data_IF_138243030168
#
_entry.id   IF_138243030168
#
_cell.length_a   1.000
_cell.length_b   1.000
_cell.length_c   1.000
_cell.angle_alpha   90.00
_cell.angle_beta   90.00
_cell.angle_gamma   90.00
#
_symmetry.space_group_name_H-M   'P 1'
#
loop_
_entity.id
_entity.type
_entity.pdbx_description
1 polymer ?
#
# COMPACT_ATOMS: atom_id res chain seq x y z
N UNK A 1 5.10 17.66 -34.58
CA UNK A 1 4.43 18.32 -33.07
C UNK A 1 5.45 17.60 -32.27
N UNK A 2 5.83 18.39 -30.71
CA UNK A 2 6.29 18.27 -30.04
C UNK A 2 5.48 18.09 -28.78
N UNK A 3 5.65 16.66 -27.78
CA UNK A 3 4.62 16.14 -27.23
C UNK A 3 4.62 17.33 -25.89
N UNK A 4 3.29 18.09 -25.39
CA UNK A 4 3.22 18.83 -24.24
C UNK A 4 4.05 18.16 -23.05
N UNK A 5 4.60 18.97 -22.55
CA UNK A 5 5.52 18.39 -21.40
C UNK A 5 4.72 19.31 -20.21
N UNK A 6 3.87 18.39 -20.36
CA UNK A 6 2.14 18.61 -19.35
C UNK A 6 2.40 18.19 -17.85
N UNK A 7 2.67 16.61 -17.62
CA UNK A 7 2.86 16.19 -16.55
C UNK A 7 3.84 16.04 -15.64
N UNK A 8 5.21 16.49 -15.71
CA UNK A 8 6.36 16.28 -14.97
C UNK A 8 6.14 16.52 -13.34
N UNK A 9 4.88 17.25 -12.96
CA UNK A 9 4.94 16.51 -11.80
C UNK A 9 4.15 15.54 -11.13
N UNK A 10 3.38 14.90 -11.71
CA UNK A 10 2.72 13.82 -11.43
C UNK A 10 4.06 12.53 -11.32
N UNK A 11 4.66 12.44 -12.35
CA UNK A 11 6.01 11.58 -12.06
C UNK A 11 6.85 11.43 -10.78
N UNK A 12 6.61 12.50 -10.59
CA UNK A 12 7.23 12.29 -8.88
C UNK A 12 6.37 11.90 -7.79
N UNK A 13 5.18 11.64 -7.97
CA UNK A 13 4.57 10.73 -7.38
C UNK A 13 4.40 9.69 -7.57
N UNK A 14 5.30 9.18 -8.41
CA UNK A 14 5.07 7.66 -9.38
C UNK A 14 6.25 6.59 -8.82
N UNK A 15 6.98 7.47 -7.82
CA UNK A 15 8.08 6.64 -7.43
C UNK A 15 7.08 5.87 -6.47
N UNK A 16 7.57 4.53 -6.64
CA UNK A 16 6.03 3.44 -6.08
C UNK A 16 6.27 3.47 -4.57
N UNK A 17 7.23 3.67 -4.18
CA UNK A 17 7.31 3.71 -2.52
C UNK A 17 7.38 4.47 -1.38
N UNK A 18 7.88 5.78 -1.81
CA UNK A 18 8.23 7.18 -1.40
C UNK A 18 7.26 8.30 -0.80
N UNK A 19 5.94 7.82 -1.24
CA UNK A 19 4.78 8.96 -1.41
C UNK A 19 3.75 8.16 -0.39
N UNK A 20 4.09 7.29 0.60
CA UNK A 20 3.22 6.25 1.68
C UNK A 20 4.26 7.17 2.96
N UNK A 21 4.53 8.21 3.21
CA UNK A 21 4.14 8.85 4.71
C UNK A 21 4.37 10.48 4.34
N UNK A 22 3.37 11.05 5.25
CA UNK A 22 3.91 11.55 6.37
C UNK A 22 2.24 12.67 7.24
N UNK A 23 1.59 13.04 6.31
CA UNK A 23 0.40 14.12 6.53
C UNK A 23 -0.77 14.00 6.30
N UNK A 24 -1.55 12.51 6.27
CA UNK A 24 -2.94 12.69 6.46
C UNK A 24 -3.36 11.68 7.25
N UNK A 25 -3.32 11.57 8.88
CA UNK A 25 -4.55 11.16 9.67
C UNK A 25 -4.02 12.17 10.49
N UNK A 26 -4.11 13.51 10.41
CA UNK A 26 -4.50 14.76 10.92
C UNK A 26 -4.91 14.41 12.43
N UNK A 27 -3.41 14.31 13.30
CA UNK A 27 -3.94 14.12 14.83
C UNK A 27 -4.89 15.29 15.40
N UNK A 28 -5.93 15.21 15.36
CA UNK A 28 -6.76 15.54 17.20
C UNK A 28 -7.32 14.72 17.52
N UNK A 29 -6.75 13.66 18.69
CA UNK A 29 -7.42 13.39 20.08
C UNK A 29 -8.57 14.47 20.47
N UNK A 30 -10.01 14.68 20.59
CA UNK A 30 -10.70 15.39 21.12
C UNK A 30 -10.01 15.41 22.74
N UNK A 31 -9.49 17.04 22.74
CA UNK A 31 -9.53 17.44 24.28
C UNK A 31 -9.81 16.54 24.93
N UNK A 32 -9.49 16.23 26.42
CA UNK A 32 -9.91 15.63 27.51
C UNK A 32 -11.65 16.48 27.98
N UNK A 33 -12.36 15.66 27.95
CA UNK A 33 -13.50 15.37 29.31
C UNK A 33 -14.32 14.90 28.38
N UNK A 34 -14.31 12.81 28.33
CA UNK A 34 -15.39 12.36 29.06
C UNK A 34 -15.05 11.63 30.01
N UNK A 35 -16.03 12.12 31.47
CA UNK A 35 -15.91 11.83 32.63
C UNK A 35 -15.91 10.70 32.80
N UNK A 36 -14.47 9.92 33.35
CA UNK A 36 -14.12 8.76 33.69
C UNK A 36 -15.55 8.20 34.78
N UNK A 37 -16.23 7.06 34.35
CA UNK A 37 -16.99 6.47 35.24
C UNK A 37 -16.41 5.84 36.31
N UNK A 38 -16.94 6.38 37.57
CA UNK A 38 -16.46 5.88 38.69
C UNK A 38 -15.74 4.47 38.70
N UNK A 39 -14.46 4.23 38.99
CA UNK A 39 -13.70 2.52 39.19
C UNK A 39 -14.42 2.27 40.82
N UNK A 40 -15.53 1.64 41.20
CA UNK A 40 -16.06 0.86 41.81
C UNK A 40 -17.12 0.57 41.56
N UNK A 41 -17.15 -0.87 40.42
CA UNK A 41 -18.40 -1.42 41.01
C UNK A 41 -18.95 -1.80 41.42
N UNK A 42 -20.42 -1.39 41.86
CA UNK A 42 -20.82 -2.03 43.37
C UNK A 42 -21.07 -3.72 43.59
N UNK A 43 -20.61 -3.92 44.82
CA UNK A 43 -20.60 -5.32 44.79
C UNK A 43 -21.69 -6.29 45.02
N UNK A 44 -22.98 -5.23 44.18
CA UNK A 44 -24.31 -6.20 43.82
C UNK A 44 -24.23 -7.32 42.38
N UNK A 45 -23.21 -7.48 41.98
CA UNK A 45 -22.86 -8.30 40.50
C UNK A 45 -21.98 -9.96 40.54
N UNK A 46 -21.85 -9.95 42.16
CA UNK A 46 -21.17 -11.26 42.19
C UNK A 46 -22.08 -12.45 41.72
N UNK A 47 -23.40 -12.88 41.92
CA UNK A 47 -24.18 -13.59 41.08
C UNK A 47 -24.05 -13.30 39.53
N UNK A 48 -23.73 -12.48 38.96
CA UNK A 48 -24.05 -11.92 37.86
C UNK A 48 -22.65 -12.20 37.11
N UNK A 49 -21.59 -12.09 37.69
CA UNK A 49 -20.00 -12.08 37.52
C UNK A 49 -19.70 -13.77 37.57
N UNK A 50 -20.43 -14.80 38.29
CA UNK A 50 -20.50 -15.91 38.73
C UNK A 50 -21.34 -16.75 37.99
N UNK A 51 -22.11 -16.30 37.62
CA UNK A 51 -23.47 -17.23 36.12
C UNK A 51 -22.60 -16.34 35.29
N UNK A 52 -21.35 -15.24 34.93
CA UNK A 52 -21.12 -14.71 33.68
C UNK A 52 -19.76 -15.97 33.57
N UNK A 53 -19.33 -16.65 34.73
CA UNK A 53 -17.92 -17.09 34.61
C UNK A 53 -18.27 -18.32 34.64
N UNK A 54 -19.54 -19.15 35.11
CA UNK A 54 -19.97 -19.91 34.94
C UNK A 54 -20.64 -20.38 33.54
N UNK A 55 -21.03 -19.23 32.71
CA UNK A 55 -21.81 -19.91 31.70
C UNK A 55 -20.37 -19.66 30.64
N UNK A 56 -19.42 -18.86 30.70
CA UNK A 56 -17.89 -18.64 29.91
C UNK A 56 -17.29 -19.94 30.03
N UNK A 57 -17.15 -20.92 31.46
CA UNK A 57 -16.75 -22.33 31.41
C UNK A 57 -17.77 -23.60 30.76
N UNK A 58 -18.31 -23.16 30.75
CA UNK A 58 -19.63 -23.94 29.54
C UNK A 58 -19.90 -23.41 28.17
N UNK A 59 -19.50 -22.46 28.00
CA UNK A 59 -19.22 -22.11 26.77
C UNK A 59 -17.61 -22.40 25.97
N UNK A 60 -16.79 -22.56 26.80
CA UNK A 60 -15.97 -23.02 26.04
C UNK A 60 -15.81 -24.58 25.72
N UNK A 61 -16.10 -25.48 26.85
CA UNK A 61 -16.22 -26.85 26.71
C UNK A 61 -17.56 -26.91 25.59
N UNK A 62 -18.76 -26.35 25.73
CA UNK A 62 -19.49 -26.55 24.07
C UNK A 62 -18.98 -25.88 22.72
N UNK A 63 -17.71 -25.01 23.01
CA UNK A 63 -17.48 -24.34 21.54
C UNK A 63 -17.22 -25.39 20.52
N UNK A 64 -18.44 -24.73 19.40
CA UNK A 64 -18.81 -25.79 18.37
C UNK A 64 -16.76 -26.27 17.82
N UNK A 65 -16.40 -27.26 17.41
CA UNK A 65 -14.78 -27.05 16.61
C UNK A 65 -15.10 -26.30 15.11
N UNK A 66 -15.90 -25.73 14.84
CA UNK A 66 -16.04 -24.17 14.08
C UNK A 66 -16.77 -23.40 14.77
N UNK A 67 -15.99 -22.60 15.86
CA UNK A 67 -15.74 -21.28 15.96
C UNK A 67 -14.68 -20.88 15.11
N UNK A 68 -15.18 -20.48 14.07
CA UNK A 68 -14.61 -19.87 12.71
C UNK A 68 -13.78 -18.92 13.12
N UNK A 69 -12.52 -19.63 13.92
CA UNK A 69 -11.10 -18.70 13.25
C UNK A 69 -11.18 -18.40 11.23
N UNK A 70 -11.14 -17.36 10.90
CA UNK A 70 -11.49 -16.98 9.40
C UNK A 70 -9.83 -17.60 9.06
N UNK A 71 -10.28 -18.24 8.18
CA UNK A 71 -9.01 -18.91 7.06
C UNK A 71 -8.23 -17.49 7.26
N UNK A 72 -7.01 -17.19 6.44
CA UNK A 72 -5.82 -15.82 5.90
C UNK A 72 -6.86 -15.37 4.92
N UNK A 73 -7.28 -16.80 4.02
CA UNK A 73 -7.94 -16.15 2.64
C UNK A 73 -8.97 -15.63 2.85
N UNK A 74 -10.11 -15.80 4.08
CA UNK A 74 -11.18 -15.05 4.19
C UNK A 74 -10.98 -13.80 4.91
N UNK A 75 -9.83 -13.97 6.03
CA UNK A 75 -9.76 -12.39 6.16
C UNK A 75 -9.15 -11.51 5.04
N UNK A 76 -8.35 -11.71 4.17
CA UNK A 76 -8.00 -11.17 3.01
C UNK A 76 -8.78 -10.52 2.28
N UNK A 77 -10.00 -12.02 1.84
CA UNK A 77 -11.21 -11.53 1.08
C UNK A 77 -12.26 -10.52 1.72
N UNK A 78 -12.04 -10.29 3.13
CA UNK A 78 -13.20 -9.31 3.89
C UNK A 78 -12.29 -7.94 4.20
N UNK A 79 -11.59 -8.08 4.29
CA UNK A 79 -10.30 -6.78 4.10
C UNK A 79 -10.37 -5.53 2.57
N UNK A 80 -10.42 -6.69 1.67
CA UNK A 80 -10.35 -6.44 -0.10
C UNK A 80 -11.65 -5.31 0.12
N UNK A 81 -12.71 -6.31 0.53
CA UNK A 81 -14.23 -5.83 0.24
C UNK A 81 -14.21 -4.34 0.79
N UNK A 82 -13.81 -4.58 2.39
CA UNK A 82 -13.92 -3.18 3.11
C UNK A 82 -13.36 -2.03 2.04
N UNK A 83 -11.96 -2.37 1.84
CA UNK A 83 -10.82 -1.49 1.64
C UNK A 83 -11.47 -1.00 0.39
N UNK A 84 -12.11 -1.76 -0.69
CA UNK A 84 -13.17 -1.21 -2.03
C UNK A 84 -14.03 -0.51 -1.60
N UNK A 85 -14.57 -0.84 -0.63
CA UNK A 85 -16.06 0.14 -0.16
C UNK A 85 -15.55 1.15 0.09
N UNK A 86 -14.57 1.31 1.07
CA UNK A 86 -14.14 3.27 1.72
C UNK A 86 -13.23 3.59 0.91
N UNK A 87 -12.93 3.39 -0.32
CA UNK A 87 -12.64 3.61 -1.73
C UNK A 87 -12.67 4.23 -2.82
N UNK A 88 -14.18 3.94 -2.79
CA UNK A 88 -15.13 3.65 -4.33
C UNK A 88 -15.25 5.04 -4.98
N UNK A 89 -14.65 6.04 -4.55
CA UNK A 89 -15.21 7.27 -4.59
C UNK A 89 -13.36 7.56 -5.49
N UNK A 90 -12.80 7.10 -4.88
CA UNK A 90 -11.43 7.72 -6.04
C UNK A 90 -10.97 6.43 -7.14
N UNK A 91 -11.72 5.11 -6.97
CA UNK A 91 -11.89 4.82 -8.23
C UNK A 91 -12.48 5.15 -9.22
N UNK A 92 -11.88 4.79 -10.72
CA UNK A 92 -12.45 4.90 -11.81
C UNK A 92 -13.19 3.75 -12.38
N UNK A 93 -14.37 3.80 -12.98
CA UNK A 93 -15.46 2.84 -13.24
C UNK A 93 -14.32 2.07 -13.86
N UNK A 94 -13.22 1.98 -15.10
CA UNK A 94 -12.68 0.86 -15.73
C UNK A 94 -11.68 -0.22 -14.57
N UNK A 95 -11.28 0.62 -13.29
CA UNK A 95 -10.90 0.07 -11.95
C UNK A 95 -11.49 -0.60 -11.24
N UNK A 96 -12.71 -0.47 -11.04
CA UNK A 96 -13.81 -0.91 -10.68
C UNK A 96 -14.23 -2.10 -11.20
N UNK A 97 -14.51 -2.38 -12.58
CA UNK A 97 -14.86 -3.15 -13.12
C UNK A 97 -13.96 -4.67 -13.22
N UNK A 98 -12.60 -3.78 -13.05
CA UNK A 98 -11.30 -4.89 -13.19
C UNK A 98 -11.46 -5.24 -11.77
N UNK A 99 -11.31 -5.01 -10.74
CA UNK A 99 -10.90 -5.33 -9.27
C UNK A 99 -12.26 -6.15 -9.37
N UNK A 100 -13.81 -5.88 -9.55
CA UNK A 100 -14.98 -6.33 -9.26
C UNK A 100 -14.99 -8.01 -9.72
N UNK A 101 -13.90 -7.77 -10.77
CA UNK A 101 -13.93 -9.30 -11.12
C UNK A 101 -13.42 -10.43 -10.81
N UNK A 102 -14.65 -11.58 -10.17
CA UNK A 102 -14.35 -12.69 -9.73
C UNK A 102 -13.44 -13.55 -9.49
N UNK A 103 -12.91 -13.69 -10.85
CA UNK A 103 -11.46 -14.58 -11.00
C UNK A 103 -10.54 -13.72 -11.02
N UNK A 104 -10.14 -12.50 -11.25
CA UNK A 104 -9.25 -11.59 -10.86
C UNK A 104 -8.96 -11.36 -9.06
N UNK A 105 -9.78 -11.47 -8.19
CA UNK A 105 -9.92 -11.16 -7.07
C UNK A 105 -9.55 -12.47 -6.19
N UNK A 106 -10.35 -14.05 -6.88
CA UNK A 106 -9.52 -14.54 -6.07
C UNK A 106 -7.81 -14.97 -6.69
N UNK A 107 -7.74 -14.79 -7.88
CA UNK A 107 -6.41 -15.03 -8.13
C UNK A 107 -5.59 -14.08 -7.03
N UNK A 108 -5.86 -12.59 -7.21
CA UNK A 108 -5.32 -11.80 -6.02
C UNK A 108 -4.91 -12.00 -4.07
N UNK A 109 -6.19 -12.59 -4.00
CA UNK A 109 -6.27 -13.21 -2.76
C UNK A 109 -5.32 -14.50 -2.57
N UNK A 110 -5.57 -15.18 -3.94
CA UNK A 110 -4.32 -16.57 -3.47
C UNK A 110 -2.80 -16.06 -3.61
N UNK A 111 -2.52 -14.62 -4.26
CA UNK A 111 -0.65 -14.45 -4.63
C UNK A 111 -0.36 -14.14 -3.59
N UNK A 112 -1.74 -13.43 -2.23
CA UNK A 112 -1.10 -13.06 -0.89
C UNK A 112 -0.97 -14.20 -0.18
N UNK A 113 -2.00 -14.91 0.03
CA UNK A 113 -1.66 -16.25 1.09
C UNK A 113 -0.66 -16.38 1.82
N UNK A 114 -0.02 -16.72 0.81
CA UNK A 114 1.98 -17.63 1.54
C UNK A 114 2.38 -16.03 2.51
N UNK A 115 2.27 -14.54 1.95
CA UNK A 115 3.23 -13.46 2.66
C UNK A 115 3.93 -13.12 1.25
N UNK A 116 4.37 -14.20 0.58
CA UNK A 116 6.08 -14.17 -0.38
C UNK A 116 5.78 -12.65 -1.03
N UNK A 117 4.51 -11.84 -1.34
CA UNK A 117 4.38 -10.49 -1.58
C UNK A 117 5.14 -9.79 -0.77
N UNK A 118 5.08 -9.47 0.89
CA UNK A 118 5.43 -8.53 1.21
C UNK A 118 6.80 -8.18 0.72
N UNK A 119 7.64 -9.82 1.38
CA UNK A 119 9.28 -9.45 1.39
C UNK A 119 9.80 -8.93 -0.23
N UNK A 120 8.84 -9.14 -1.12
CA UNK A 120 9.30 -8.72 -2.34
C UNK A 120 8.89 -7.02 -2.36
N UNK A 121 8.18 -6.80 -1.84
CA UNK A 121 7.57 -5.25 -1.50
C UNK A 121 8.41 -4.41 -0.90
N UNK A 122 9.14 -5.05 0.49
CA UNK A 122 10.09 -4.77 1.40
C UNK A 122 11.33 -4.24 0.46
N UNK A 123 11.83 -5.91 -0.29
CA UNK A 123 12.84 -5.84 -1.42
C UNK A 123 12.91 -4.48 -2.69
N UNK A 124 11.39 -4.07 -3.08
CA UNK A 124 11.01 -3.56 -3.73
C UNK A 124 11.49 -1.97 -3.37
N UNK A 125 11.35 -1.87 -2.00
CA UNK A 125 11.41 -0.18 -1.36
C UNK A 125 12.55 0.07 -1.20
N UNK A 126 13.59 -1.26 -1.12
CA UNK A 126 15.05 -0.73 -0.65
C UNK A 126 15.96 -0.51 -1.37
N UNK A 127 15.46 -1.21 -2.63
CA UNK A 127 15.60 -0.96 -4.19
C UNK A 127 15.42 0.36 -4.86
N UNK A 128 14.01 0.59 -4.10
CA UNK A 128 13.64 2.25 -4.57
C UNK A 128 14.29 3.36 -4.03
N UNK A 129 14.71 2.93 -2.69
CA UNK A 129 15.60 4.33 -1.86
C UNK A 129 16.92 4.11 -2.43
N UNK A 130 17.56 3.27 -3.09
CA UNK A 130 18.91 3.21 -3.92
C UNK A 130 18.74 3.87 -5.01
N UNK A 131 18.12 3.89 -5.64
CA UNK A 131 17.66 3.86 -7.06
C UNK A 131 17.21 5.58 -6.91
N UNK A 132 16.57 5.96 -6.21
CA UNK A 132 16.35 7.49 -5.54
C UNK A 132 17.78 8.22 -5.69
N UNK A 133 18.44 7.63 -4.66
CA UNK A 133 19.43 7.88 -3.20
C UNK A 133 20.78 8.43 -5.08
N UNK A 134 20.97 7.07 -5.81
CA UNK A 134 21.94 7.32 -7.18
C UNK A 134 21.26 8.11 -8.16
N UNK A 135 19.84 8.63 -8.67
CA UNK A 135 19.48 9.68 -9.78
C UNK A 135 19.80 10.68 -9.26
N UNK A 136 19.56 10.80 -7.89
CA UNK A 136 19.76 12.15 -6.50
C UNK A 136 21.43 12.49 -6.89
N UNK A 137 21.91 11.76 -6.27
CA UNK A 137 23.28 11.85 -6.58
C UNK A 137 24.10 12.46 -8.03
N UNK A 138 23.16 11.88 -9.31
CA UNK A 138 23.89 11.35 -10.51
C UNK A 138 23.05 13.27 -11.19
N UNK A 139 21.98 13.38 -10.50
CA UNK A 139 21.33 15.00 -10.91
C UNK A 139 22.59 15.72 -9.94
N UNK A 140 22.99 16.13 -9.21
CA UNK A 140 23.74 17.04 -8.16
C UNK A 140 24.60 17.24 -8.54
N UNK A 141 25.87 15.49 -9.05
CA UNK A 141 27.28 15.79 -9.67
C UNK A 141 26.87 16.73 -11.21
N UNK A 142 26.11 15.88 -11.94
CA UNK A 142 25.93 16.01 -12.87
C UNK A 142 25.78 18.53 -13.68
N UNK A 143 24.91 18.70 -12.47
CA UNK A 143 24.55 19.76 -12.17
C UNK A 143 26.00 20.49 -11.81
N UNK A 144 26.47 20.07 -10.98
CA UNK A 144 27.59 20.57 -10.48
C UNK A 144 28.82 20.45 -10.97
N UNK A 145 28.95 19.83 -12.02
CA UNK A 145 29.85 20.10 -13.14
C UNK A 145 30.15 20.71 -14.43
N UNK A 146 28.61 21.08 -14.45
CA UNK A 146 27.94 22.05 -15.46
C UNK A 146 28.12 23.86 -15.02
N UNK A 147 27.99 23.56 -13.79
CA UNK A 147 28.28 24.94 -12.92
C UNK A 147 29.90 25.18 -13.18
N UNK A 148 30.81 24.56 -12.51
CA UNK A 148 32.04 24.14 -12.73
C UNK A 148 33.25 24.90 -14.09
N UNK A 149 32.11 24.18 -15.12
CA UNK A 149 32.90 24.49 -16.46
C UNK A 149 32.01 25.50 -16.90
N UNK A 150 31.71 26.49 -16.59
CA UNK A 150 30.78 27.98 -17.01
C UNK A 150 29.90 27.21 -18.28
N UNK A 151 29.35 25.78 -18.36
CA UNK A 151 28.61 25.43 -19.56
C UNK A 151 27.29 25.04 -18.92
N UNK A 152 26.90 26.06 -18.10
CA UNK A 152 25.20 25.57 -17.02
C UNK A 152 24.68 26.35 -17.84
N UNK A 153 23.63 26.01 -18.88
CA UNK A 153 22.26 26.01 -19.17
C UNK A 153 21.47 25.53 -19.04
N UNK A 154 19.73 26.04 -19.27
CA UNK A 154 18.41 25.41 -18.84
C UNK A 154 18.77 24.07 -20.12
N UNK A 155 18.83 23.89 -20.97
CA UNK A 155 19.05 23.02 -21.84
C UNK A 155 19.80 21.94 -21.59
N UNK A 156 20.98 22.38 -21.18
CA UNK A 156 21.44 20.65 -20.44
C UNK A 156 21.07 20.81 -19.16
N UNK A 157 20.52 21.40 -18.61
CA UNK A 157 19.56 20.55 -16.73
C UNK A 157 18.74 19.86 -17.56
N UNK A 158 17.90 20.53 -18.22
CA UNK A 158 16.81 19.43 -18.92
C UNK A 158 17.36 17.95 -19.40
N UNK A 159 18.23 18.38 -20.20
CA UNK A 159 19.06 16.97 -20.95
C UNK A 159 18.92 16.20 -19.64
N UNK A 160 19.85 16.30 -18.56
CA UNK A 160 20.09 15.55 -17.23
C UNK A 160 18.84 15.14 -16.83
N UNK A 161 17.86 15.90 -16.68
CA UNK A 161 16.35 15.79 -15.94
C UNK A 161 15.79 14.80 -16.77
N UNK A 162 15.79 15.06 -18.20
CA UNK A 162 15.28 13.86 -19.05
C UNK A 162 15.93 12.19 -18.78
N UNK A 163 17.13 12.27 -18.67
CA UNK A 163 18.23 11.22 -18.78
C UNK A 163 17.61 10.77 -16.94
N UNK A 164 17.34 11.35 -16.27
CA UNK A 164 16.93 10.96 -15.09
C UNK A 164 15.99 10.34 -14.93
N UNK A 165 14.92 10.89 -15.52
CA UNK A 165 13.44 10.50 -15.76
C UNK A 165 13.27 8.91 -16.89
N UNK A 166 13.98 8.82 -17.52
CA UNK A 166 14.47 7.81 -18.23
C UNK A 166 14.59 6.62 -17.60
N UNK A 167 15.24 6.92 -16.57
CA UNK A 167 16.05 5.75 -15.31
C UNK A 167 14.93 5.41 -14.73
N UNK A 168 14.21 6.45 -13.91
CA UNK A 168 13.33 6.18 -12.93
C UNK A 168 12.13 5.54 -13.73
N UNK A 169 11.90 5.58 -15.13
CA UNK A 169 10.82 4.53 -15.93
C UNK A 169 11.21 3.46 -16.07
N UNK A 170 12.16 2.90 -16.40
CA UNK A 170 13.62 1.95 -16.49
C UNK A 170 12.97 0.98 -14.97
N UNK A 171 13.36 2.13 -13.97
CA UNK A 171 13.05 0.93 -12.58
C UNK A 171 11.51 0.98 -12.10
N UNK A 172 10.76 1.49 -12.64
CA UNK A 172 9.22 1.57 -12.62
C UNK A 172 8.86 -0.05 -13.17
N UNK A 173 9.13 -0.05 -14.37
CA UNK A 173 9.51 -1.49 -15.47
C UNK A 173 9.91 -2.52 -14.53
N UNK A 174 10.73 -2.43 -14.06
CA UNK A 174 11.96 -3.45 -13.04
C UNK A 174 10.70 -3.75 -12.10
N UNK A 175 10.45 -3.20 -10.96
CA UNK A 175 9.47 -3.48 -10.17
C UNK A 175 7.87 -4.11 -10.49
N UNK A 176 7.86 -3.48 -11.87
CA UNK A 176 6.52 -4.17 -12.41
C UNK A 176 6.92 -5.55 -12.57
N UNK A 177 7.53 -5.72 -13.43
CA UNK A 177 8.10 -7.10 -13.75
C UNK A 177 8.14 -8.27 -12.51
N UNK A 178 8.84 -7.65 -11.52
CA UNK A 178 9.37 -8.76 -10.14
C UNK A 178 7.66 -8.23 -9.40
N UNK A 179 6.88 -7.75 -8.97
CA UNK A 179 5.23 -7.82 -8.47
C UNK A 179 4.62 -8.90 -9.52
N UNK A 180 4.97 -8.96 -11.17
CA UNK A 180 4.69 -10.04 -12.38
C UNK A 180 4.77 -11.33 -11.65
N UNK A 181 5.88 -11.48 -11.59
CA UNK A 181 6.53 -12.45 -11.02
C UNK A 181 6.77 -13.00 -9.64
N UNK A 182 5.74 -12.13 -8.90
CA UNK A 182 5.39 -12.08 -7.65
C UNK A 182 4.29 -13.28 -7.62
N UNK A 183 3.17 -13.51 -8.96
CA UNK A 183 2.13 -14.17 -9.12
C UNK A 183 1.19 -13.47 -8.85
N UNK A 184 1.25 -11.83 -9.00
CA UNK A 184 0.09 -10.63 -8.42
C UNK A 184 -0.22 -10.94 -9.85
N UNK A 185 -1.84 -10.73 -10.25
CA UNK A 185 -2.88 -11.56 -10.97
C UNK A 185 -2.49 -9.92 -12.08
N UNK A 186 -2.48 -10.81 -13.24
CA UNK A 186 -3.30 -9.62 -14.62
C UNK A 186 -4.52 -10.09 -14.38
N UNK A 187 -5.34 -8.80 -14.89
CA UNK A 187 -5.09 -7.68 -15.36
C UNK A 187 -4.56 -6.15 -14.14
N UNK A 188 -4.31 -6.86 -12.92
CA UNK A 188 -4.33 -5.57 -12.10
C UNK A 188 -2.46 -5.06 -11.86
N UNK A 189 -1.51 -5.97 -12.51
CA UNK A 189 -0.19 -5.39 -12.53
C UNK A 189 0.41 -6.28 -14.02
N UNK A 190 0.80 -5.46 -14.61
CA UNK A 190 1.27 -5.64 -16.30
C UNK A 190 2.16 -4.36 -16.12
N UNK A 191 3.39 -4.08 -17.09
CA UNK A 191 4.38 -3.54 -17.56
C UNK A 191 3.29 -2.06 -17.96
N UNK A 192 3.50 -1.12 -17.98
CA UNK A 192 3.27 0.14 -18.42
C UNK A 192 3.15 1.67 -17.56
N UNK A 193 3.31 2.52 -18.89
CA UNK A 193 3.84 3.65 -18.26
C UNK A 193 2.38 4.86 -18.00
N UNK A 194 1.81 4.30 -18.33
CA UNK A 194 0.05 4.90 -18.63
C UNK A 194 -0.32 5.18 -16.84
N UNK A 195 -0.81 6.83 -16.69
CA UNK A 195 -0.90 7.05 -15.72
C UNK A 195 -2.29 6.57 -14.81
N UNK A 196 -3.47 5.99 -15.46
CA UNK A 196 -3.89 5.31 -14.76
C UNK A 196 -3.67 3.81 -14.30
N UNK A 197 -3.13 3.04 -15.22
CA UNK A 197 -2.49 1.89 -14.72
C UNK A 197 -1.44 1.95 -13.39
N UNK A 198 -0.76 2.72 -13.25
CA UNK A 198 0.05 3.03 -12.58
C UNK A 198 -0.81 3.64 -11.09
N UNK A 199 -1.58 4.48 -11.18
CA UNK A 199 -2.71 4.76 -10.35
C UNK A 199 -3.25 3.28 -9.82
N UNK A 200 -3.81 2.38 -10.72
CA UNK A 200 -4.32 1.42 -10.27
C UNK A 200 -3.59 0.31 -9.24
N UNK A 201 -2.28 -0.10 -9.95
CA UNK A 201 -1.05 -0.95 -9.65
C UNK A 201 -0.77 0.05 -8.22
N UNK A 202 -0.70 1.18 -7.67
CA UNK A 202 -0.27 1.90 -6.79
C UNK A 202 -1.57 1.55 -5.62
N UNK A 203 -2.84 1.48 -5.67
CA UNK A 203 -4.17 1.21 -5.06
C UNK A 203 -3.91 0.14 -4.79
N UNK A 204 -3.32 -0.84 -5.65
CA UNK A 204 -3.25 -2.33 -5.03
C UNK A 204 -2.19 -2.50 -4.13
N UNK A 205 -1.02 -2.34 -4.20
CA UNK A 205 -0.16 -2.10 -3.23
C UNK A 205 -0.99 -1.42 -1.76
N UNK A 206 -0.87 -0.19 -2.29
CA UNK A 206 -1.63 0.37 -0.59
C UNK A 206 -2.68 -0.66 -0.22
N UNK A 207 -3.52 -1.48 -0.38
CA UNK A 207 -4.65 -2.41 0.15
C UNK A 207 -3.26 -3.12 0.89
N UNK A 208 -2.08 -4.32 -0.15
CA UNK A 208 -1.41 -5.39 0.33
C UNK A 208 -0.48 -4.77 1.51
N UNK A 209 -0.35 -3.33 1.30
CA UNK A 209 0.46 -2.81 2.79
C UNK A 209 -0.49 -3.19 4.15
N UNK A 210 -1.94 -2.75 3.73
CA UNK A 210 -2.84 -2.83 4.69
C UNK A 210 -3.17 -4.22 5.86
N UNK A 211 -2.28 -5.61 5.04
CA UNK A 211 -2.55 -6.15 4.88
C UNK A 211 -1.07 -6.70 5.84
N UNK A 212 -0.36 -6.20 6.06
CA UNK A 212 0.48 -6.71 7.17
C UNK A 212 0.29 -6.84 8.31
N UNK A 213 -0.22 -6.24 9.49
CA UNK A 213 -1.27 -7.33 10.61
C UNK A 213 -1.49 -8.46 10.50
N UNK A 214 -1.89 -8.86 9.38
CA UNK A 214 -2.76 -10.38 9.51
C UNK A 214 -1.49 -11.24 9.12
N UNK A 215 0.13 -10.97 9.09
CA UNK A 215 1.20 -11.49 9.20
C UNK A 215 2.25 -11.35 9.99
N UNK A 216 1.87 -10.25 10.84
CA UNK A 216 3.07 -10.37 12.12
C UNK A 216 2.41 -10.81 13.13
N UNK A 217 1.08 -11.23 13.25
CA UNK A 217 0.77 -12.20 14.46
C UNK A 217 1.22 -13.83 14.69
N UNK A 218 2.21 -13.81 13.94
CA UNK A 218 3.15 -15.28 13.78
C UNK A 218 4.70 -15.54 13.90
#
# INVERSE_FOLDING_TARGET
MPLEVRNQSKVFELFLLKRIDRDWINHKLPADDIPIPPKEVPEQDRELNFLLEANETNWQDQRPPNFLMLTRKELIAMRLYEFLTSNSEKLNETTKARISNKETRDSLIDSLVDGTVFSILESLSDLQDLKEKEFWEQRESKIKQLRESGNFTDQKKREIEKGILEGIDETVREQQNMLICAGLPQPLFKQSLDSEELRLQMFIIQFILTLRDIYEDQ
#
